data_IF_407935289249
#
_entry.id   IF_407935289249
#
_cell.length_a   1.000
_cell.length_b   1.000
_cell.length_c   1.000
_cell.angle_alpha   90.00
_cell.angle_beta   90.00
_cell.angle_gamma   90.00
#
_symmetry.space_group_name_H-M   'P 1'
#
loop_
_entity.id
_entity.type
_entity.pdbx_description
1 polymer ?
#
# COMPACT_ATOMS: atom_id res chain seq x y z
N UNK A 1 11.25 -36.67 -20.04
CA UNK A 1 11.47 -35.77 -18.80
C UNK A 1 12.84 -34.82 -19.50
N UNK A 2 13.28 -35.51 -20.17
CA UNK A 2 14.02 -34.38 -21.01
C UNK A 2 13.64 -33.00 -22.21
N UNK A 3 12.16 -33.41 -22.68
CA UNK A 3 11.64 -32.12 -23.41
C UNK A 3 10.79 -31.25 -21.76
N UNK A 4 10.38 -31.93 -20.76
CA UNK A 4 9.82 -31.17 -19.61
C UNK A 4 10.63 -30.33 -19.24
N UNK A 5 11.91 -30.48 -19.06
CA UNK A 5 13.29 -29.97 -18.28
C UNK A 5 13.36 -28.77 -19.62
N UNK A 6 13.43 -28.71 -20.99
CA UNK A 6 13.73 -27.94 -21.68
C UNK A 6 12.84 -26.95 -21.98
N UNK A 7 11.57 -27.05 -21.71
CA UNK A 7 10.34 -26.66 -22.01
C UNK A 7 10.16 -25.81 -20.57
N UNK A 8 10.80 -26.12 -19.73
CA UNK A 8 10.43 -25.49 -18.06
C UNK A 8 11.37 -24.68 -17.86
N UNK A 9 12.82 -24.89 -18.75
CA UNK A 9 14.09 -23.72 -18.68
C UNK A 9 13.64 -22.93 -19.63
N UNK A 10 12.64 -22.95 -20.70
CA UNK A 10 12.22 -21.93 -21.38
C UNK A 10 11.28 -20.69 -20.93
N UNK A 11 10.31 -21.32 -19.97
CA UNK A 11 9.34 -20.96 -19.29
C UNK A 11 9.05 -21.41 -17.69
N UNK A 12 9.98 -21.15 -16.94
CA UNK A 12 9.83 -21.54 -15.61
C UNK A 12 8.65 -21.06 -15.04
N UNK A 13 7.88 -20.09 -15.68
CA UNK A 13 6.46 -19.47 -14.90
C UNK A 13 5.52 -20.30 -15.59
N UNK A 14 5.79 -21.89 -16.38
CA UNK A 14 4.90 -22.80 -16.73
C UNK A 14 4.37 -24.16 -16.00
N UNK A 15 3.24 -24.09 -15.34
CA UNK A 15 2.82 -24.73 -14.53
C UNK A 15 2.67 -26.37 -15.71
N UNK A 16 2.07 -27.29 -14.96
CA UNK A 16 1.89 -28.50 -16.23
C UNK A 16 0.70 -28.72 -17.08
N UNK A 17 -0.25 -27.74 -16.56
CA UNK A 17 -1.42 -27.75 -17.61
C UNK A 17 -0.54 -26.86 -19.36
N UNK A 18 0.13 -25.78 -19.01
CA UNK A 18 0.58 -25.24 -20.74
C UNK A 18 2.30 -25.84 -20.27
N UNK A 19 2.57 -26.67 -19.70
CA UNK A 19 3.81 -27.81 -20.59
C UNK A 19 2.98 -28.79 -21.10
N UNK A 20 2.05 -29.36 -20.47
CA UNK A 20 1.03 -30.76 -21.21
C UNK A 20 0.94 -29.95 -22.91
N UNK A 21 0.28 -28.85 -23.08
CA UNK A 21 -0.46 -28.01 -24.43
C UNK A 21 1.18 -27.88 -25.38
N UNK A 22 1.98 -27.05 -24.46
CA UNK A 22 3.48 -27.31 -25.50
C UNK A 22 3.67 -29.04 -25.95
N UNK A 23 3.89 -30.02 -24.96
CA UNK A 23 4.33 -31.01 -25.34
C UNK A 23 3.24 -31.80 -26.72
N UNK A 24 1.69 -31.52 -26.46
CA UNK A 24 0.78 -32.49 -27.61
C UNK A 24 0.76 -31.16 -28.61
N UNK A 25 0.57 -30.10 -28.50
CA UNK A 25 0.87 -29.24 -30.11
C UNK A 25 1.94 -28.84 -30.72
N UNK A 26 3.33 -28.60 -29.93
CA UNK A 26 4.28 -28.82 -30.37
C UNK A 26 5.57 -29.52 -30.84
N UNK A 27 5.04 -30.56 -30.22
CA UNK A 27 6.16 -31.60 -30.10
C UNK A 27 5.50 -33.07 -30.56
N UNK A 28 4.24 -32.84 -30.63
CA UNK A 28 3.30 -33.67 -31.33
C UNK A 28 2.90 -34.90 -30.94
N UNK A 29 3.13 -35.05 -28.69
CA UNK A 29 2.96 -35.89 -27.98
C UNK A 29 1.40 -35.83 -27.60
N UNK A 30 0.61 -37.23 -27.80
CA UNK A 30 -0.69 -37.41 -26.54
C UNK A 30 -0.63 -37.50 -25.56
N UNK A 31 -0.42 -36.81 -24.50
CA UNK A 31 0.00 -37.00 -23.07
C UNK A 31 -1.02 -36.04 -22.03
N UNK A 32 -1.38 -37.33 -21.12
CA UNK A 32 -2.16 -36.60 -20.31
C UNK A 32 -1.41 -35.44 -19.54
N UNK A 33 -2.22 -34.85 -18.89
CA UNK A 33 -1.85 -33.65 -17.93
C UNK A 33 -1.48 -33.75 -17.08
N UNK A 34 -2.06 -35.11 -16.42
CA UNK A 34 -1.41 -36.17 -14.94
C UNK A 34 -0.64 -37.17 -14.84
N UNK A 35 -0.17 -37.41 -15.89
CA UNK A 35 1.26 -37.81 -16.05
C UNK A 35 2.35 -36.52 -16.37
N UNK A 36 2.21 -35.75 -16.99
CA UNK A 36 3.01 -34.21 -16.90
C UNK A 36 3.54 -33.66 -15.52
N UNK A 37 2.07 -33.74 -14.48
CA UNK A 37 2.31 -33.34 -13.16
C UNK A 37 3.41 -34.24 -12.35
N UNK A 38 2.60 -35.35 -12.27
CA UNK A 38 3.51 -36.63 -11.41
C UNK A 38 5.04 -36.34 -12.14
N UNK A 39 5.11 -36.08 -13.32
CA UNK A 39 6.61 -36.27 -13.81
C UNK A 39 7.48 -35.19 -13.54
N UNK A 40 6.75 -33.82 -13.93
CA UNK A 40 7.45 -32.65 -12.95
C UNK A 40 7.68 -32.57 -11.84
N UNK A 41 6.63 -33.00 -10.71
CA UNK A 41 6.97 -33.40 -9.48
C UNK A 41 7.87 -34.07 -8.71
N UNK A 42 8.15 -35.19 -9.39
CA UNK A 42 9.25 -36.25 -9.50
C UNK A 42 10.83 -35.78 -9.96
N UNK A 43 10.31 -34.76 -11.19
CA UNK A 43 11.89 -34.26 -10.93
C UNK A 43 11.68 -33.03 -10.29
N UNK A 44 10.84 -32.43 -9.59
CA UNK A 44 11.30 -31.12 -8.32
C UNK A 44 11.32 -30.03 -9.13
N UNK A 45 10.11 -30.14 -10.16
CA UNK A 45 9.90 -29.08 -10.73
C UNK A 45 8.86 -28.73 -10.35
N UNK A 46 8.76 -27.06 -9.97
CA UNK A 46 7.41 -26.58 -9.83
C UNK A 46 7.08 -24.78 -10.69
N UNK A 47 6.00 -24.41 -11.03
CA UNK A 47 5.51 -23.02 -11.92
C UNK A 47 6.11 -22.38 -11.02
N UNK A 48 7.54 -21.44 -11.25
CA UNK A 48 7.75 -20.15 -10.83
C UNK A 48 6.66 -18.69 -10.84
N UNK A 49 5.80 -18.09 -9.61
CA UNK A 49 5.11 -17.13 -10.12
C UNK A 49 4.89 -17.01 -8.67
N UNK A 50 4.58 -15.44 -8.21
CA UNK A 50 4.09 -15.10 -6.98
C UNK A 50 3.27 -15.99 -5.81
N UNK A 51 3.94 -16.60 -4.52
CA UNK A 51 2.93 -17.21 -3.78
C UNK A 51 2.06 -16.50 -3.70
N UNK A 52 0.44 -16.79 -3.62
CA UNK A 52 -0.60 -16.49 -3.26
C UNK A 52 -0.34 -15.90 -1.67
N UNK A 53 -0.63 -14.79 -1.01
CA UNK A 53 -0.55 -14.08 0.34
C UNK A 53 0.59 -14.79 1.16
N UNK A 54 1.46 -14.19 1.45
CA UNK A 54 2.21 -14.46 2.86
C UNK A 54 1.58 -14.04 3.83
N UNK A 55 0.45 -13.43 4.31
CA UNK A 55 0.33 -12.64 5.22
C UNK A 55 -1.35 -13.44 5.54
N UNK A 56 -1.35 -14.43 6.74
CA UNK A 56 -2.47 -15.12 7.44
C UNK A 56 -3.23 -13.75 8.17
N UNK A 57 -4.59 -13.14 7.69
CA UNK A 57 -5.40 -12.59 8.97
C UNK A 57 -5.30 -13.28 10.24
N UNK A 58 -4.55 -12.30 11.14
CA UNK A 58 -5.11 -12.65 13.19
C UNK A 58 -6.62 -12.75 12.87
N UNK A 59 -7.21 -13.46 13.50
CA UNK A 59 -8.64 -13.52 13.89
C UNK A 59 -9.07 -12.49 15.09
N UNK A 60 -7.78 -12.09 15.90
CA UNK A 60 -8.44 -12.03 16.66
C UNK A 60 -7.98 -10.27 17.02
N UNK A 61 -7.69 -9.20 15.67
CA UNK A 61 -7.68 -8.37 15.24
C UNK A 61 -9.15 -7.54 15.55
N UNK A 62 -9.50 -6.86 16.10
CA UNK A 62 -10.42 -6.38 16.25
C UNK A 62 -10.88 -5.52 15.14
N UNK A 63 -12.34 -5.45 14.20
CA UNK A 63 -12.44 -4.55 13.27
C UNK A 63 -13.22 -4.02 13.38
N UNK A 64 -13.76 -2.48 12.67
CA UNK A 64 -14.03 -1.84 12.74
C UNK A 64 -14.91 -1.55 11.86
N UNK A 65 -16.06 -0.87 11.83
CA UNK A 65 -17.21 -1.06 10.58
C UNK A 65 -16.88 0.84 9.84
N UNK A 66 -17.00 0.48 8.59
CA UNK A 66 -16.83 1.81 8.00
C UNK A 66 -17.49 3.20 8.12
N UNK A 67 -17.55 4.17 8.73
CA UNK A 67 -18.09 5.34 8.92
C UNK A 67 -18.35 6.25 8.06
N UNK A 68 -17.92 6.22 7.24
CA UNK A 68 -17.67 7.00 6.17
C UNK A 68 -18.79 7.40 5.41
N UNK A 69 -19.56 5.98 4.93
CA UNK A 69 -20.68 6.22 3.87
C UNK A 69 -21.76 7.52 3.91
N UNK A 70 -21.48 8.07 2.82
CA UNK A 70 -22.77 9.23 2.81
C UNK A 70 -22.32 10.25 3.61
N UNK A 71 -21.31 9.85 4.74
CA UNK A 71 -20.41 11.23 5.09
C UNK A 71 -20.68 12.52 4.22
N UNK A 72 -20.71 13.66 4.50
CA UNK A 72 -20.38 14.93 3.91
C UNK A 72 -19.10 15.44 4.87
N UNK A 73 -18.26 15.64 4.03
CA UNK A 73 -16.83 16.08 4.99
C UNK A 73 -16.91 17.94 4.75
N UNK A 74 -17.00 18.30 5.90
CA UNK A 74 -17.31 19.82 5.49
C UNK A 74 -16.53 20.89 6.32
N UNK A 75 -15.26 20.40 7.03
CA UNK A 75 -14.09 21.26 8.07
C UNK A 75 -13.34 20.43 7.87
N UNK A 76 -11.74 21.06 8.44
CA UNK A 76 -10.51 20.71 8.41
C UNK A 76 -10.75 19.38 9.44
N UNK A 77 -9.66 18.49 9.98
CA UNK A 77 -9.96 17.88 10.96
C UNK A 77 -11.03 16.77 11.29
N UNK A 78 -12.01 16.70 10.43
CA UNK A 78 -13.41 15.64 10.33
C UNK A 78 -13.28 14.42 10.04
N UNK A 79 -11.93 14.32 9.03
CA UNK A 79 -11.73 13.14 8.77
C UNK A 79 -10.23 12.81 8.20
N UNK A 80 -9.06 12.23 9.46
CA UNK A 80 -7.87 11.48 8.81
C UNK A 80 -7.90 10.33 8.44
N UNK A 81 -7.01 9.96 7.22
CA UNK A 81 -6.68 8.79 7.02
C UNK A 81 -4.94 8.32 6.79
N UNK A 82 -4.57 7.13 7.07
CA UNK A 82 -3.40 7.07 6.85
C UNK A 82 -3.61 5.45 5.87
N UNK A 83 -2.13 5.48 4.85
CA UNK A 83 -1.70 4.29 4.06
C UNK A 83 -0.37 4.22 4.02
N UNK A 84 0.15 2.96 3.77
CA UNK A 84 1.59 2.82 3.62
C UNK A 84 1.74 2.20 2.15
N UNK A 85 2.81 3.18 1.79
CA UNK A 85 3.19 2.93 0.34
C UNK A 85 4.43 1.92 -0.21
N UNK A 86 4.95 1.86 -0.90
CA UNK A 86 6.45 1.11 -1.07
C UNK A 86 7.01 2.12 -2.19
N UNK A 87 8.11 2.72 -1.80
CA UNK A 87 8.80 3.28 -2.94
C UNK A 87 10.50 2.92 -3.62
N UNK A 88 10.45 2.61 -4.42
CA UNK A 88 11.26 2.13 -5.11
C UNK A 88 12.99 2.56 -4.89
N UNK A 89 13.66 1.95 -4.47
CA UNK A 89 15.14 1.71 -4.45
C UNK A 89 16.32 1.01 -5.32
N UNK A 90 17.03 1.59 -5.72
CA UNK A 90 18.31 1.14 -6.48
C UNK A 90 18.54 -0.85 -5.57
N UNK A 91 18.55 -0.67 -4.78
CA UNK A 91 18.89 -1.76 -3.98
C UNK A 91 17.63 -2.16 -3.20
N UNK A 92 16.41 -2.57 -3.55
CA UNK A 92 14.98 -2.51 -2.75
C UNK A 92 13.92 -1.49 -2.70
N UNK A 93 13.30 -1.50 -1.49
CA UNK A 93 12.61 -0.38 -1.49
C UNK A 93 12.38 -0.03 -0.03
N UNK A 94 11.75 1.23 0.70
CA UNK A 94 11.27 1.65 1.68
C UNK A 94 9.90 2.13 1.24
N UNK A 95 9.37 2.02 2.70
CA UNK A 95 7.58 2.02 3.02
C UNK A 95 7.85 3.62 3.17
N UNK A 96 6.76 4.22 2.78
CA UNK A 96 6.26 5.28 3.25
C UNK A 96 5.24 5.26 3.79
N UNK A 97 5.03 5.79 4.70
CA UNK A 97 3.33 5.93 5.45
C UNK A 97 2.98 7.32 5.29
N UNK A 98 2.10 8.34 5.67
CA UNK A 98 1.40 9.62 5.66
C UNK A 98 -0.23 9.35 6.32
N UNK A 99 -0.15 10.14 7.07
CA UNK A 99 -1.75 10.52 7.55
C UNK A 99 -2.24 12.55 6.76
N UNK A 100 -3.35 12.08 5.97
CA UNK A 100 -3.88 13.19 5.08
C UNK A 100 -5.19 13.34 5.77
N UNK A 101 -5.38 14.65 6.16
CA UNK A 101 -7.06 15.35 5.84
C UNK A 101 -7.45 15.03 4.83
N UNK A 102 -8.85 15.09 4.86
CA UNK A 102 -9.52 14.59 3.59
C UNK A 102 -10.36 15.54 3.21
N UNK A 103 -10.33 17.02 4.05
CA UNK A 103 -10.94 18.06 3.66
C UNK A 103 -10.07 19.07 3.22
N UNK A 104 -9.21 19.44 3.40
CA UNK A 104 -7.94 20.21 3.57
C UNK A 104 -7.26 19.64 2.34
N UNK A 105 -6.89 18.09 2.02
CA UNK A 105 -5.26 17.71 1.64
C UNK A 105 -4.51 17.87 1.96
N UNK A 106 -4.16 18.16 3.57
CA UNK A 106 -2.58 18.44 4.15
C UNK A 106 -2.57 17.75 5.27
N UNK A 107 -1.18 17.01 4.44
CA UNK A 107 -0.10 15.97 4.87
C UNK A 107 0.16 16.34 6.66
N UNK A 108 -0.75 15.65 7.21
CA UNK A 108 -0.65 16.16 8.70
C UNK A 108 1.02 15.99 9.41
N UNK A 109 1.09 14.33 8.63
CA UNK A 109 2.22 13.60 9.31
C UNK A 109 2.90 12.35 8.34
N UNK A 110 3.92 12.70 8.56
CA UNK A 110 4.59 11.22 7.37
C UNK A 110 6.11 10.62 7.77
N UNK A 111 6.23 9.63 7.52
CA UNK A 111 7.61 8.77 7.63
C UNK A 111 7.90 7.67 6.89
N UNK A 112 9.19 7.55 6.95
CA UNK A 112 9.58 6.70 6.00
C UNK A 112 10.37 5.41 6.68
N UNK A 113 10.27 3.88 6.31
CA UNK A 113 10.59 3.17 7.09
C UNK A 113 11.83 2.04 6.32
N UNK A 114 12.52 0.89 6.67
CA UNK A 114 13.30 -0.10 5.62
C UNK A 114 12.56 -1.15 6.22
N UNK A 115 11.65 -1.19 7.38
CA UNK A 115 10.84 -1.96 7.83
C UNK A 115 9.39 -1.94 8.07
N UNK A 116 8.81 -2.93 7.89
CA UNK A 116 7.32 -3.23 7.78
C UNK A 116 6.57 -3.28 8.87
N UNK A 117 7.03 -2.78 9.84
CA UNK A 117 6.43 -3.21 11.71
C UNK A 117 5.32 -2.18 11.59
N UNK A 118 4.86 -2.23 12.47
CA UNK A 118 3.90 -1.36 13.22
C UNK A 118 4.44 -0.02 13.91
N UNK A 119 5.48 0.54 14.28
CA UNK A 119 6.19 0.76 15.42
C UNK A 119 6.10 2.55 14.58
N UNK A 120 6.79 2.32 13.24
CA UNK A 120 6.65 3.60 12.44
C UNK A 120 5.31 4.04 11.92
N UNK A 121 4.70 3.33 11.89
CA UNK A 121 2.92 3.52 11.82
C UNK A 121 2.59 4.57 13.48
N UNK A 122 2.66 3.79 14.50
CA UNK A 122 2.55 4.61 15.44
C UNK A 122 3.12 5.83 15.49
N UNK A 123 4.06 6.21 15.75
CA UNK A 123 5.04 7.23 16.12
C UNK A 123 4.64 8.43 14.59
N UNK A 124 4.21 7.88 13.30
CA UNK A 124 3.36 8.59 12.50
C UNK A 124 2.22 9.15 13.40
N UNK A 125 1.30 9.05 13.89
CA UNK A 125 -0.31 8.51 14.50
C UNK A 125 0.33 9.86 15.58
N UNK A 126 1.38 9.52 16.20
CA UNK A 126 1.65 10.37 17.49
C UNK A 126 2.20 11.61 17.28
N UNK A 127 3.09 11.77 16.03
CA UNK A 127 3.21 12.93 15.40
C UNK A 127 2.19 13.96 14.93
N UNK A 128 1.07 13.20 14.26
CA UNK A 128 -0.01 13.85 13.86
C UNK A 128 -0.92 14.32 14.76
N UNK A 129 -0.85 13.23 15.90
CA UNK A 129 -1.56 14.05 17.12
C UNK A 129 -1.50 14.83 18.03
N UNK A 130 -0.08 15.42 17.83
CA UNK A 130 0.39 16.56 18.60
C UNK A 130 0.15 17.93 17.89
N UNK A 131 -0.09 17.69 16.60
CA UNK A 131 -0.68 18.88 15.42
C UNK A 131 -2.18 18.89 15.74
N UNK A 132 -2.79 18.12 15.92
CA UNK A 132 -4.37 18.12 15.74
C UNK A 132 -5.30 16.80 16.20
N UNK A 133 -5.99 16.81 15.84
CA UNK A 133 -7.24 15.41 16.75
C UNK A 133 -8.37 15.31 15.18
N UNK A 134 -8.64 14.30 14.35
CA UNK A 134 -9.93 14.68 13.89
C UNK A 134 -11.16 13.91 14.59
N UNK A 135 -11.77 13.92 14.09
CA UNK A 135 -13.06 13.38 14.21
C UNK A 135 -13.22 11.81 14.08
N UNK A 136 -12.43 11.30 13.25
CA UNK A 136 -12.78 9.85 12.43
C UNK A 136 -11.61 9.91 12.05
N UNK A 137 -10.56 8.90 12.44
CA UNK A 137 -9.98 8.17 11.60
C UNK A 137 -9.98 6.83 11.21
N UNK A 138 -9.99 7.03 9.39
CA UNK A 138 -9.79 6.09 8.41
C UNK A 138 -8.57 5.05 8.07
N UNK A 139 -8.62 3.89 7.84
CA UNK A 139 -7.71 2.85 7.86
C UNK A 139 -8.01 1.63 6.75
N UNK A 140 -7.07 1.03 6.22
CA UNK A 140 -7.62 -0.12 5.81
C UNK A 140 -7.34 -0.83 6.77
N UNK A 141 -8.05 -2.39 6.37
CA UNK A 141 -7.27 -3.37 7.61
C UNK A 141 -5.96 -4.11 7.57
N UNK A 142 -5.16 -3.54 7.19
CA UNK A 142 -3.53 -4.17 7.56
C UNK A 142 -3.30 -4.58 8.86
N UNK A 143 -2.28 -5.18 8.67
CA UNK A 143 -1.99 -5.45 10.40
C UNK A 143 -1.42 -4.31 11.16
N UNK A 144 -0.57 -3.53 10.34
CA UNK A 144 0.03 -2.05 11.18
C UNK A 144 -1.49 -1.48 11.84
N UNK A 145 -2.48 -1.36 10.82
CA UNK A 145 -3.67 -0.42 11.07
C UNK A 145 -4.54 -1.40 12.58
N UNK A 146 -4.32 -2.46 12.82
CA UNK A 146 -5.29 -3.11 13.46
C UNK A 146 -4.83 -3.79 14.80
N UNK A 147 -3.50 -3.04 14.95
CA UNK A 147 -2.55 -3.30 15.68
C UNK A 147 -3.20 -2.82 17.14
N UNK A 148 -3.82 -3.50 18.38
CA UNK A 148 -3.99 -3.12 19.59
C UNK A 148 -3.09 -1.46 20.01
N UNK A 149 -2.06 -1.31 19.65
CA UNK A 149 -1.22 -0.68 20.10
C UNK A 149 -2.11 0.93 19.57
N UNK A 150 -2.14 0.65 18.05
CA UNK A 150 -2.52 2.03 17.06
C UNK A 150 -4.02 1.92 17.80
N UNK A 151 -4.47 1.10 17.56
CA UNK A 151 -6.06 1.58 17.99
C UNK A 151 -6.12 1.51 19.09
N UNK A 152 -5.64 1.49 20.46
CA UNK A 152 -5.21 2.00 21.79
C UNK A 152 -5.08 3.15 21.63
N UNK A 153 -4.26 3.81 20.81
CA UNK A 153 -3.98 5.16 20.84
C UNK A 153 -5.37 6.37 20.21
N UNK A 154 -5.41 6.08 19.18
CA UNK A 154 -6.78 6.39 18.57
C UNK A 154 -7.88 6.50 19.18
N UNK A 155 -8.49 5.07 20.17
CA UNK A 155 -9.16 5.04 21.34
C UNK A 155 -9.14 5.89 22.84
N UNK A 156 -7.74 6.30 23.06
CA UNK A 156 -7.44 6.91 24.33
C UNK A 156 -7.30 8.51 24.02
N UNK A 157 -7.17 8.92 22.43
CA UNK A 157 -7.51 10.16 22.07
C UNK A 157 -9.11 10.37 21.51
N UNK A 158 -9.53 9.85 22.24
CA UNK A 158 -11.31 9.87 22.09
C UNK A 158 -11.81 9.62 20.56
N UNK A 159 -11.01 9.36 19.11
CA UNK A 159 -11.17 9.34 18.26
C UNK A 159 -11.97 8.06 17.63
N UNK A 160 -13.15 8.58 16.73
CA UNK A 160 -13.93 6.99 15.97
C UNK A 160 -12.74 6.51 15.02
N UNK A 161 -12.98 5.35 15.04
CA UNK A 161 -11.95 4.50 14.14
C UNK A 161 -12.83 3.85 13.04
N UNK A 162 -12.64 4.34 12.10
CA UNK A 162 -13.13 3.87 10.46
C UNK A 162 -12.11 2.62 9.68
N UNK A 163 -13.08 1.77 9.70
CA UNK A 163 -12.10 0.41 8.37
C UNK A 163 -12.58 0.30 7.12
N UNK A 164 -12.04 0.45 6.43
CA UNK A 164 -12.15 0.12 4.91
C UNK A 164 -12.53 -1.29 4.80
N UNK A 165 -13.67 -1.82 4.06
CA UNK A 165 -14.55 -2.63 3.57
C UNK A 165 -13.45 -3.67 2.70
N UNK A 166 -13.16 -4.90 2.70
CA UNK A 166 -12.42 -5.45 1.75
C UNK A 166 -12.59 -5.29 0.24
N UNK A 167 -12.07 -4.81 -0.49
CA UNK A 167 -11.92 -5.14 -1.71
C UNK A 167 -12.70 -3.80 -2.24
N UNK A 168 -13.08 -2.18 -1.88
CA UNK A 168 -13.28 -1.55 -1.75
C UNK A 168 -12.33 0.01 -1.84
N UNK A 169 -11.35 -0.09 -2.63
CA UNK A 169 -10.68 0.80 -3.17
C UNK A 169 -10.83 2.26 -3.25
N UNK A 170 -12.69 2.79 -2.92
CA UNK A 170 -13.08 3.94 -2.91
C UNK A 170 -12.99 4.48 -1.67
N UNK A 171 -12.91 3.72 -0.93
CA UNK A 171 -13.03 3.99 0.56
C UNK A 171 -11.44 4.87 1.23
N UNK A 172 -10.46 4.82 0.47
CA UNK A 172 -9.26 5.10 0.81
C UNK A 172 -8.56 6.27 -0.31
N UNK A 173 -9.42 6.83 -1.40
CA UNK A 173 -9.05 7.64 -2.45
C UNK A 173 -8.17 8.73 -2.07
N UNK A 174 -8.07 9.26 -1.27
CA UNK A 174 -7.65 10.57 -0.80
C UNK A 174 -6.06 10.57 -0.68
N UNK A 175 -5.66 9.18 0.01
CA UNK A 175 -4.07 8.95 0.61
C UNK A 175 -3.37 8.37 -1.15
N UNK A 176 -4.95 7.42 -1.90
CA UNK A 176 -3.65 6.60 -2.86
C UNK A 176 -3.60 7.56 -3.88
N UNK A 177 -4.43 8.58 -4.09
CA UNK A 177 -4.22 10.04 -4.95
C UNK A 177 -2.76 10.73 -4.38
N UNK A 178 -2.63 11.30 -3.18
CA UNK A 178 -1.57 11.33 -2.45
C UNK A 178 -0.30 10.17 -2.95
N UNK A 179 -0.17 8.88 -2.76
CA UNK A 179 0.84 8.22 -3.29
C UNK A 179 0.84 8.48 -5.10
N UNK A 180 0.34 8.31 -5.56
CA UNK A 180 0.26 8.68 -6.93
C UNK A 180 0.60 10.05 -7.37
N UNK A 181 0.57 10.91 -6.65
CA UNK A 181 1.53 12.65 -6.76
C UNK A 181 2.67 12.24 -6.31
N UNK A 182 2.66 11.80 -4.78
CA UNK A 182 4.09 11.93 -4.62
C UNK A 182 5.01 10.86 -5.53
N UNK A 183 4.84 10.13 -5.95
CA UNK A 183 5.47 9.22 -6.70
C UNK A 183 5.49 9.91 -8.45
N UNK A 184 4.58 10.53 -9.01
CA UNK A 184 5.10 10.87 -10.42
C UNK A 184 5.47 12.34 -10.15
N UNK A 185 5.39 13.18 -9.24
CA UNK A 185 5.89 14.58 -9.24
C UNK A 185 7.22 14.44 -8.13
N UNK A 186 7.34 13.58 -7.98
CA UNK A 186 8.73 13.72 -6.84
C UNK A 186 9.80 12.44 -7.27
N UNK A 187 8.95 11.49 -7.08
CA UNK A 187 10.25 9.74 -6.92
C UNK A 187 10.95 9.67 -7.98
N UNK A 188 9.65 9.51 -8.81
CA UNK A 188 10.07 8.91 -10.52
C UNK A 188 10.88 9.69 -11.28
N UNK A 189 10.95 11.66 -11.14
CA UNK A 189 11.33 12.35 -11.67
C UNK A 189 12.66 12.40 -11.06
N UNK A 190 13.06 12.11 -9.45
CA UNK A 190 14.35 12.55 -8.83
C UNK A 190 15.08 11.51 -8.89
N UNK A 191 14.67 10.14 -8.86
CA UNK A 191 15.11 8.69 -9.33
C UNK A 191 16.85 8.64 -8.00
N UNK A 192 16.45 8.93 -6.76
CA UNK A 192 16.85 8.81 -5.59
C UNK A 192 18.04 7.33 -5.45
N UNK A 193 19.34 7.66 -5.23
CA UNK A 193 20.38 7.19 -5.23
C UNK A 193 20.38 6.55 -3.84
N UNK A 194 20.28 7.03 -3.00
CA UNK A 194 20.14 6.94 -1.56
C UNK A 194 19.36 7.21 -0.80
N UNK A 195 19.16 6.91 0.48
CA UNK A 195 17.92 6.39 2.11
C UNK A 195 17.95 7.89 1.96
N UNK A 196 19.11 9.27 2.63
CA UNK A 196 19.03 10.19 3.03
C UNK A 196 18.55 11.03 2.03
N UNK A 197 19.05 11.15 0.59
CA UNK A 197 18.54 11.74 -0.76
C UNK A 197 16.63 11.74 -0.72
N UNK A 198 16.62 10.54 -0.20
CA UNK A 198 15.21 9.70 -0.47
C UNK A 198 14.35 10.62 0.41
N UNK A 199 14.96 10.82 1.89
CA UNK A 199 14.44 11.67 2.88
C UNK A 199 13.94 12.63 2.75
N UNK A 200 15.35 13.60 2.44
CA UNK A 200 15.33 14.96 2.18
C UNK A 200 14.24 15.38 1.12
N UNK A 201 14.71 14.33 0.35
CA UNK A 201 13.77 15.05 -1.05
C UNK A 201 12.02 14.89 -1.29
N UNK A 202 11.46 14.08 0.09
CA UNK A 202 10.40 13.96 0.41
C UNK A 202 9.68 14.91 1.54
N UNK A 203 11.24 15.36 2.08
CA UNK A 203 10.79 16.41 3.56
C UNK A 203 10.25 17.39 2.70
N UNK A 204 11.38 17.99 1.57
CA UNK A 204 10.77 18.89 0.62
C UNK A 204 9.99 19.09 -0.48
N UNK A 205 9.35 18.32 -0.58
CA UNK A 205 8.13 17.52 -1.38
C UNK A 205 7.23 17.79 -0.28
N UNK A 206 6.86 17.54 1.12
CA UNK A 206 5.51 17.74 1.75
C UNK A 206 5.43 18.93 1.54
N UNK A 207 6.71 19.77 2.26
CA UNK A 207 6.55 21.14 2.13
C UNK A 207 5.83 21.66 1.13
N UNK A 208 6.41 21.52 -0.32
CA UNK A 208 5.96 21.89 -1.61
C UNK A 208 4.75 21.87 -1.74
N UNK A 209 4.18 20.11 -1.03
CA UNK A 209 2.84 19.87 -1.12
C UNK A 209 1.57 20.45 -0.44
N UNK A 210 2.03 21.03 1.15
CA UNK A 210 1.13 21.30 1.88
C UNK A 210 1.05 22.86 1.47
N UNK A 211 1.80 23.62 1.14
CA UNK A 211 2.09 25.27 1.31
C UNK A 211 2.32 25.80 -0.01
N UNK A 212 2.98 25.65 -1.25
CA UNK A 212 2.58 25.99 -2.54
C UNK A 212 2.09 25.38 -3.50
N UNK A 213 1.87 23.41 -3.34
CA UNK A 213 1.27 23.59 -4.60
C UNK A 213 -0.28 23.41 -4.62
N UNK A 214 -1.35 23.77 -5.90
CA UNK A 214 -2.58 24.13 -6.27
C UNK A 214 -2.93 22.78 -6.25
N UNK A 215 -4.35 22.86 -5.41
CA UNK A 215 -5.30 21.38 -5.82
C UNK A 215 -6.35 21.67 -6.62
N UNK A 216 -6.58 20.62 -7.87
CA UNK A 216 -7.81 21.44 -8.15
C UNK A 216 -9.33 21.46 -7.51
N UNK A 217 -9.21 20.16 -6.89
CA UNK A 217 -10.47 20.13 -6.27
C UNK A 217 -10.37 20.93 -4.76
N UNK A 218 -9.70 21.53 -4.57
CA UNK A 218 -9.95 22.39 -3.75
C UNK A 218 -10.18 24.14 -4.11
N UNK A 219 -10.37 24.67 -5.55
CA UNK A 219 -10.17 25.45 -6.37
C UNK A 219 -9.15 26.43 -6.48
N UNK A 220 -8.00 25.29 -6.69
CA UNK A 220 -6.89 25.78 -6.70
C UNK A 220 -5.91 26.58 -5.68
N UNK A 221 -6.66 26.42 -4.63
CA UNK A 221 -5.70 26.46 -3.06
C UNK A 221 -4.75 25.72 -2.83
N UNK A 222 -3.91 26.19 -1.76
CA UNK A 222 -3.04 25.00 -1.60
C UNK A 222 -3.46 24.70 0.06
N UNK A 223 -3.06 23.56 0.46
CA UNK A 223 -3.66 22.64 1.09
C UNK A 223 -3.53 23.13 2.68
N UNK A 224 -2.80 24.10 3.18
CA UNK A 224 -2.49 24.69 4.15
C UNK A 224 -3.47 26.14 4.05
N UNK A 225 -3.75 26.55 3.25
CA UNK A 225 -4.33 27.53 3.28
C UNK A 225 -5.90 26.69 3.96
N UNK A 226 -6.28 25.72 3.20
CA UNK A 226 -8.09 25.37 3.43
C UNK A 226 -7.77 24.48 4.72
N UNK A 227 -6.35 24.20 5.49
CA UNK A 227 -6.36 23.48 6.68
C UNK A 227 -6.85 24.43 7.91
N UNK A 228 -5.52 25.85 7.94
CA UNK A 228 -5.83 26.69 8.62
C UNK A 228 -6.67 28.36 8.57
N UNK A 229 -7.74 28.13 7.50
CA UNK A 229 -8.52 29.05 7.41
C UNK A 229 -10.04 28.84 8.56
#
# INVERSE_FOLDING_TARGET
MKLIDREYTKAPFYGYRKITVRLNGYHGYQVNHKRVARLMRKMGLQAIYPRPRATIPDLQHKKYPYLLRGLAITCPSQVWSTDITYIPMPHGFMYLVAIIDWYSRFVIAWQLSNTLDGSFCLDTLQQALEQGQPEIFNTDQGVQFTALAFTGALAEAGIRISMDGRGRALDNIFVERLWRTVKYENVYIKDYATVPALFNGLEDYFQFYNYERPHQSLDYRVPADVHFS
#
